data_IF_452691653015
#
_entry.id   IF_452691653015
#
_cell.length_a   1.000
_cell.length_b   1.000
_cell.length_c   1.000
_cell.angle_alpha   90.00
_cell.angle_beta   90.00
_cell.angle_gamma   90.00
#
_symmetry.space_group_name_H-M   'P 1'
#
loop_
_entity.id
_entity.type
_entity.pdbx_description
1 polymer ?
#
# COMPACT_ATOMS: atom_id res chain seq x y z
N UNK A 1 -2.82 -30.12 10.43
CA UNK A 1 -3.87 -29.86 10.03
C UNK A 1 -3.86 -28.73 10.69
N UNK A 2 -3.08 -27.43 10.64
CA UNK A 2 -2.76 -25.93 11.59
C UNK A 2 -3.98 -25.55 11.99
N UNK A 3 -4.98 -25.42 13.18
CA UNK A 3 -6.27 -24.98 13.49
C UNK A 3 -5.56 -23.09 13.87
N UNK A 4 -5.12 -22.94 12.28
CA UNK A 4 -5.23 -21.30 12.66
C UNK A 4 -6.63 -20.59 12.94
N UNK A 5 -6.46 -19.58 13.94
CA UNK A 5 -7.97 -18.98 14.22
C UNK A 5 -7.69 -17.85 13.41
N UNK A 6 -8.30 -17.23 12.22
CA UNK A 6 -8.48 -15.98 11.19
C UNK A 6 -8.86 -14.85 11.93
N UNK A 7 -9.55 -15.52 13.44
CA UNK A 7 -10.45 -14.10 14.03
C UNK A 7 -9.44 -14.11 15.32
N UNK A 8 -8.88 -15.01 15.77
CA UNK A 8 -7.37 -14.37 16.54
C UNK A 8 -6.05 -13.81 16.27
N UNK A 9 -5.87 -13.92 15.19
CA UNK A 9 -4.81 -13.70 14.20
C UNK A 9 -5.26 -11.48 14.17
N UNK A 10 -6.35 -11.07 13.51
CA UNK A 10 -7.00 -9.95 13.20
C UNK A 10 -6.11 -8.90 14.46
N UNK A 11 -6.30 -9.17 15.84
CA UNK A 11 -5.86 -8.48 16.68
C UNK A 11 -4.53 -8.37 16.28
N UNK A 12 -3.45 -8.76 15.77
CA UNK A 12 -2.55 -8.08 15.56
C UNK A 12 -1.75 -7.73 14.20
N UNK A 13 -2.79 -7.20 13.69
CA UNK A 13 -3.20 -6.68 11.94
C UNK A 13 -3.88 -5.53 12.11
N UNK A 14 -4.10 -4.40 12.98
CA UNK A 14 -4.27 -3.19 12.95
C UNK A 14 -3.65 -2.32 12.08
N UNK A 15 -4.17 -2.00 11.04
CA UNK A 15 -4.32 -1.39 9.97
C UNK A 15 -3.20 -0.03 9.88
N UNK A 16 -2.92 0.53 11.19
CA UNK A 16 -2.19 1.56 10.61
C UNK A 16 -0.61 1.04 11.21
N UNK A 17 -0.71 0.04 11.94
CA UNK A 17 0.27 -0.84 11.88
C UNK A 17 0.82 -1.68 10.63
N UNK A 18 -0.24 -2.28 10.00
CA UNK A 18 0.27 -2.82 8.47
C UNK A 18 1.03 -2.02 7.88
N UNK A 19 0.07 -0.79 7.77
CA UNK A 19 0.60 0.43 6.84
C UNK A 19 2.04 0.66 6.94
N UNK A 20 2.32 0.91 8.43
CA UNK A 20 3.70 1.47 9.17
C UNK A 20 4.80 -0.04 8.37
N UNK A 21 4.36 -0.96 8.53
CA UNK A 21 5.18 -2.62 8.05
C UNK A 21 5.53 -2.23 7.11
N UNK A 22 4.17 -2.31 5.97
CA UNK A 22 4.58 -1.92 4.13
C UNK A 22 5.35 -1.25 3.96
N UNK A 23 4.99 0.45 4.53
CA UNK A 23 6.49 1.60 3.93
C UNK A 23 7.47 1.24 4.27
N UNK A 24 7.57 0.92 5.70
CA UNK A 24 9.19 0.20 6.24
C UNK A 24 9.40 -0.75 5.53
N UNK A 25 9.14 -1.74 5.17
CA UNK A 25 9.55 -2.63 4.39
C UNK A 25 9.99 -2.05 2.41
N UNK A 26 8.84 -1.25 1.73
CA UNK A 26 9.61 -0.42 0.91
C UNK A 26 10.42 0.82 0.75
N UNK A 27 10.68 0.88 2.18
CA UNK A 27 12.02 1.72 3.09
C UNK A 27 12.88 0.70 2.86
N UNK A 28 13.20 -0.10 3.23
CA UNK A 28 13.85 -1.38 3.69
C UNK A 28 14.61 -1.75 1.91
N UNK A 29 13.68 -1.87 1.47
CA UNK A 29 14.01 -2.52 -0.21
C UNK A 29 14.56 -1.74 -1.23
N UNK A 30 14.09 -0.22 -0.91
CA UNK A 30 13.80 0.64 -2.56
C UNK A 30 14.68 1.97 -1.42
N UNK A 31 14.70 2.34 -0.27
CA UNK A 31 15.38 3.25 0.41
C UNK A 31 14.32 4.46 0.12
N UNK A 32 12.77 4.27 -0.41
CA UNK A 32 11.71 5.33 -0.25
C UNK A 32 11.23 5.66 0.50
N UNK A 33 10.86 7.13 1.01
CA UNK A 33 10.04 7.86 2.24
C UNK A 33 9.29 7.64 2.09
N UNK A 34 8.07 8.12 3.38
CA UNK A 34 6.80 8.52 2.81
C UNK A 34 5.91 9.54 3.82
N UNK A 35 5.72 10.93 3.32
CA UNK A 35 5.68 12.24 4.26
C UNK A 35 4.36 12.73 4.26
N UNK A 36 3.53 11.94 5.28
CA UNK A 36 2.03 12.66 5.07
C UNK A 36 1.51 13.80 5.18
N UNK A 37 0.78 13.98 4.08
CA UNK A 37 0.00 15.03 3.36
C UNK A 37 -1.54 15.57 3.99
N UNK A 38 -1.78 16.53 4.59
CA UNK A 38 -2.82 16.91 5.07
C UNK A 38 -3.57 18.56 4.56
N UNK A 39 -2.83 19.08 3.61
CA UNK A 39 -2.99 20.52 3.10
C UNK A 39 -3.25 20.08 1.44
N UNK A 40 -2.93 18.68 0.88
CA UNK A 40 -3.84 18.36 -0.42
C UNK A 40 -5.19 17.94 -0.06
N UNK A 41 -6.18 18.39 -0.96
CA UNK A 41 -7.54 17.99 -1.24
C UNK A 41 -7.84 16.91 -1.34
N UNK A 42 -8.72 16.25 -0.71
CA UNK A 42 -9.08 14.47 -1.01
C UNK A 42 -10.21 14.97 -1.43
N UNK A 43 -10.73 13.76 -1.87
CA UNK A 43 -12.33 13.86 -2.17
C UNK A 43 -13.46 12.97 -1.16
N UNK A 44 -12.46 11.96 -0.25
CA UNK A 44 -12.94 11.88 0.76
C UNK A 44 -12.32 12.15 2.10
N UNK A 45 -12.91 12.13 2.99
CA UNK A 45 -12.31 12.39 4.86
C UNK A 45 -11.10 11.00 4.58
N UNK A 46 -11.61 10.02 4.36
CA UNK A 46 -10.97 9.03 5.26
C UNK A 46 -9.64 8.86 4.18
N UNK A 47 -9.42 9.33 3.26
CA UNK A 47 -8.38 9.22 2.02
C UNK A 47 -7.02 9.92 2.76
N UNK A 48 -5.93 8.89 2.87
CA UNK A 48 -4.90 9.58 3.33
C UNK A 48 -3.87 9.72 1.95
N UNK A 49 -3.26 10.99 1.89
CA UNK A 49 -2.20 11.01 1.13
C UNK A 49 -0.60 11.22 1.81
N UNK A 50 0.35 10.43 0.94
CA UNK A 50 1.58 10.54 1.12
C UNK A 50 2.60 11.28 -0.29
N UNK A 51 3.45 12.52 0.18
CA UNK A 51 5.03 12.60 -0.55
C UNK A 51 5.78 11.42 -0.66
N UNK A 52 5.87 10.85 -1.17
CA UNK A 52 6.70 9.72 -1.59
C UNK A 52 8.15 10.65 -2.31
N UNK A 53 9.30 10.18 -1.78
CA UNK A 53 10.94 10.65 -2.28
C UNK A 53 11.77 9.26 -2.20
N UNK A 54 12.37 9.38 -3.02
CA UNK A 54 13.78 8.32 -3.63
C UNK A 54 14.75 8.55 -2.00
N UNK A 55 15.68 7.81 -2.31
CA UNK A 55 16.81 7.55 -1.71
C UNK A 55 17.58 8.64 -1.23
N UNK A 56 17.76 9.75 -2.40
CA UNK A 56 17.99 11.12 -2.93
C UNK A 56 17.08 12.25 -1.89
N UNK A 57 16.09 11.82 -1.49
CA UNK A 57 14.99 12.92 -0.67
C UNK A 57 14.11 13.80 -2.08
N UNK A 58 14.46 13.30 -3.58
CA UNK A 58 13.84 13.76 -4.93
C UNK A 58 12.31 13.22 -4.68
N UNK A 59 11.72 13.99 -4.81
CA UNK A 59 10.22 13.63 -5.36
C UNK A 59 10.14 12.25 -6.19
N UNK A 60 9.52 11.59 -6.08
CA UNK A 60 8.77 10.17 -6.61
C UNK A 60 7.93 10.13 -6.78
N UNK A 61 6.89 10.49 -6.00
CA UNK A 61 5.23 10.39 -6.35
C UNK A 61 4.29 11.22 -5.64
N UNK A 62 2.83 11.47 -5.58
CA UNK A 62 1.96 11.21 -4.48
C UNK A 62 1.03 9.82 -4.52
N UNK A 63 1.06 9.59 -3.48
CA UNK A 63 0.37 8.33 -2.99
C UNK A 63 -1.18 8.49 -2.48
N UNK A 64 -2.24 8.10 -2.60
CA UNK A 64 -3.60 8.41 -2.03
C UNK A 64 -3.62 6.68 -1.25
N UNK A 65 -3.83 6.83 -0.36
CA UNK A 65 -4.63 5.18 0.54
C UNK A 65 -5.65 5.82 0.73
N UNK A 66 -6.63 4.93 0.02
CA UNK A 66 -8.05 4.92 0.40
C UNK A 66 -8.58 3.47 0.57
N UNK A 67 -8.57 3.35 2.22
CA UNK A 67 -8.26 2.15 2.45
C UNK A 67 -10.29 1.43 3.08
N UNK A 68 -11.36 2.17 3.19
CA UNK A 68 -12.44 1.75 3.79
C UNK A 68 -13.49 2.10 2.56
N UNK A 69 -14.76 1.32 2.63
CA UNK A 69 -15.67 1.16 2.12
C UNK A 69 -16.62 2.36 1.93
N UNK A 70 -17.57 3.13 0.97
CA UNK A 70 -18.38 3.93 0.94
C UNK A 70 -19.65 3.62 0.24
N UNK A 71 -20.35 4.15 -0.05
CA UNK A 71 -22.01 3.79 -1.44
C UNK A 71 -21.81 4.09 -2.56
N UNK A 72 -19.85 4.63 -3.07
CA UNK A 72 -19.89 5.40 -3.91
C UNK A 72 -18.71 4.35 -4.52
N UNK A 73 -18.05 3.56 -3.49
CA UNK A 73 -17.03 3.45 -3.93
C UNK A 73 -17.27 1.44 -4.54
N UNK A 74 -16.84 0.97 -5.60
CA UNK A 74 -16.97 -0.45 -6.09
C UNK A 74 -16.13 -1.20 -5.04
N UNK A 75 -16.61 -2.62 -4.73
CA UNK A 75 -16.33 -3.65 -4.31
C UNK A 75 -14.86 -4.31 -4.98
N UNK A 76 -13.81 -4.92 -4.04
CA UNK A 76 -12.62 -5.49 -4.22
C UNK A 76 -11.57 -4.28 -3.65
N UNK A 77 -10.11 -4.69 -4.77
CA UNK A 77 -9.20 -4.40 -4.20
C UNK A 77 -8.45 -3.65 -5.64
N UNK A 78 -7.87 -2.33 -5.91
CA UNK A 78 -7.44 -1.94 -6.86
C UNK A 78 -6.06 -1.08 -6.77
N UNK A 79 -5.43 -0.70 -7.43
CA UNK A 79 -4.30 0.24 -8.08
C UNK A 79 -4.52 1.40 -9.00
N UNK A 80 -5.00 2.61 -9.32
CA UNK A 80 -5.04 3.78 -10.45
C UNK A 80 -4.23 4.35 -10.55
N UNK A 81 -3.54 4.99 -11.62
CA UNK A 81 -2.96 5.87 -11.37
C UNK A 81 -4.06 7.22 -11.94
N UNK A 82 -4.03 8.27 -11.04
CA UNK A 82 -4.68 10.10 -11.31
C UNK A 82 -4.03 10.51 -12.15
N UNK A 83 -2.80 10.78 -12.29
CA UNK A 83 -1.74 10.70 -12.98
C UNK A 83 -0.40 9.72 -13.18
N UNK A 84 -0.66 9.57 -14.74
CA UNK A 84 0.59 8.83 -15.18
C UNK A 84 1.95 9.67 -15.13
N UNK A 85 2.88 9.00 -14.94
CA UNK A 85 4.61 9.26 -15.26
C UNK A 85 4.41 9.88 -16.84
N UNK A 86 5.65 10.63 -17.17
CA UNK A 86 6.24 11.04 -18.28
C UNK A 86 7.28 12.19 -18.74
N UNK A 87 7.60 11.58 -19.29
CA UNK A 87 9.33 12.94 -19.82
C UNK A 87 8.20 14.01 -20.76
N UNK A 88 8.62 15.19 -20.58
CA UNK A 88 8.07 16.18 -20.87
C UNK A 88 9.07 16.75 -22.49
N UNK A 89 8.47 17.38 -23.16
CA UNK A 89 8.98 17.81 -24.70
C UNK A 89 10.52 18.40 -24.19
N UNK A 90 9.96 19.28 -23.21
CA UNK A 90 11.53 20.36 -22.35
C UNK A 90 12.63 19.02 -21.24
N UNK A 91 11.95 18.03 -21.17
CA UNK A 91 12.64 17.41 -20.55
C UNK A 91 12.37 17.17 -19.20
N UNK A 92 11.53 17.99 -18.44
CA UNK A 92 10.60 17.51 -17.08
C UNK A 92 10.50 16.26 -17.06
N UNK A 93 11.01 15.60 -15.71
CA UNK A 93 9.79 14.44 -15.73
C UNK A 93 8.65 14.16 -15.16
N UNK A 94 7.45 14.43 -15.63
CA UNK A 94 6.10 14.84 -14.87
C UNK A 94 5.68 13.02 -14.15
N UNK A 95 5.70 13.21 -12.35
CA UNK A 95 5.95 12.30 -11.77
C UNK A 95 4.56 12.07 -11.28
N UNK A 96 4.21 10.90 -11.03
CA UNK A 96 2.60 10.04 -11.39
C UNK A 96 2.27 10.42 -9.91
N UNK A 97 1.00 10.08 -9.91
CA UNK A 97 -0.12 10.44 -8.57
C UNK A 97 -1.00 9.01 -8.53
N UNK A 98 -0.70 8.20 -7.83
CA UNK A 98 -1.12 6.59 -8.28
C UNK A 98 -2.11 6.60 -6.44
N UNK A 99 -3.32 5.46 -6.69
CA UNK A 99 -4.02 5.66 -5.76
C UNK A 99 -4.19 3.90 -5.32
N UNK A 100 -3.82 3.85 -3.48
CA UNK A 100 -4.20 2.18 -3.67
C UNK A 100 -5.83 2.20 -2.77
N UNK A 101 -6.40 1.65 -3.24
CA UNK A 101 -7.90 1.10 -2.97
C UNK A 101 -8.35 -0.26 -2.42
N UNK A 102 -9.22 0.38 -1.47
CA UNK A 102 -9.19 -1.12 -0.76
C UNK A 102 -10.92 -1.34 -0.15
N UNK A 103 -11.19 -2.07 0.34
CA UNK A 103 -12.84 -2.33 1.15
C UNK A 103 -12.46 -2.75 2.38
N UNK A 104 -11.30 -2.81 3.33
CA UNK A 104 -11.88 -2.93 4.42
C UNK A 104 -12.30 -2.74 5.44
N UNK A 105 -12.86 -3.58 6.47
CA UNK A 105 -13.84 -3.15 7.39
C UNK A 105 -12.94 -1.56 8.74
N UNK A 106 -14.06 -0.81 8.55
CA UNK A 106 -14.00 0.47 9.56
C UNK A 106 -13.74 0.39 10.71
N UNK A 107 -12.79 1.11 11.62
CA UNK A 107 -13.37 1.22 12.72
C UNK A 107 -14.70 1.42 13.26
N UNK A 108 -14.55 0.97 15.03
CA UNK A 108 -15.93 1.51 15.52
C UNK A 108 -15.25 2.13 16.44
N UNK A 109 -16.53 2.53 17.31
CA UNK A 109 -16.18 3.27 18.34
C UNK A 109 -15.96 2.43 19.55
N UNK A 110 -15.64 1.13 19.97
CA UNK A 110 -15.01 -0.20 20.43
C UNK A 110 -13.34 -0.70 20.04
N UNK A 111 -14.08 -0.70 18.77
CA UNK A 111 -12.86 -1.45 17.89
C UNK A 111 -11.85 -0.93 17.00
N UNK A 112 -10.40 -0.50 16.62
CA UNK A 112 -9.87 -0.07 14.92
C UNK A 112 -9.76 -1.38 13.98
N UNK A 113 -9.64 -0.72 13.70
CA UNK A 113 -9.97 -1.60 12.06
C UNK A 113 -8.60 -2.50 12.00
N UNK A 114 -9.38 -3.80 12.28
CA UNK A 114 -8.53 -5.14 12.18
C UNK A 114 -8.21 -5.90 11.04
N UNK A 115 -7.48 -6.61 9.95
CA UNK A 115 -7.20 -6.85 9.29
C UNK A 115 -7.44 -8.60 9.21
N UNK A 116 -7.77 -9.14 8.36
CA UNK A 116 -7.38 -10.09 7.97
C UNK A 116 -6.13 -10.66 7.62
N UNK A 117 -5.45 -12.32 7.81
CA UNK A 117 -4.00 -12.22 7.19
C UNK A 117 -4.12 -12.02 5.33
N UNK A 118 -5.13 -12.78 5.17
CA UNK A 118 -6.00 -12.44 3.44
C UNK A 118 -6.16 -10.70 3.05
N UNK A 119 -6.45 -10.09 4.00
CA UNK A 119 -6.81 -8.46 3.61
C UNK A 119 -4.88 -7.86 3.65
N UNK A 120 -4.32 -8.56 5.03
CA UNK A 120 -3.18 -8.08 4.85
C UNK A 120 -1.98 -8.29 3.45
N UNK A 121 -2.21 -9.94 2.80
CA UNK A 121 -1.74 -10.30 1.37
C UNK A 121 -2.63 -9.20 0.72
N UNK A 122 -3.42 -8.99 0.56
CA UNK A 122 -4.56 -8.25 -0.49
C UNK A 122 -3.81 -6.57 -0.57
N UNK A 123 -3.38 -6.08 0.63
CA UNK A 123 -2.95 -4.63 0.75
C UNK A 123 -1.11 -4.77 0.40
N UNK A 124 -0.22 -5.79 0.65
CA UNK A 124 1.06 -6.17 -0.19
C UNK A 124 0.79 -6.19 -1.45
N UNK A 125 -0.27 -6.39 -2.17
CA UNK A 125 -0.71 -6.86 -3.58
C UNK A 125 -0.89 -5.72 -4.29
N UNK A 126 -1.62 -5.32 -3.83
CA UNK A 126 -1.60 -3.98 -4.79
C UNK A 126 -1.04 -2.40 -4.31
N UNK A 127 -0.15 -2.60 -3.15
CA UNK A 127 1.13 -1.94 -3.08
C UNK A 127 2.36 -2.56 -3.86
N UNK A 128 2.62 -3.58 -4.30
CA UNK A 128 2.74 -3.86 -5.36
C UNK A 128 2.99 -3.24 -6.66
N UNK A 129 1.30 -3.03 -7.11
CA UNK A 129 1.29 -2.63 -7.82
C UNK A 129 1.34 -0.64 -8.13
N UNK A 130 1.28 -0.28 -6.75
CA UNK A 130 1.36 1.09 -6.45
C UNK A 130 2.95 1.54 -6.53
N UNK A 131 3.86 0.25 -6.26
CA UNK A 131 5.23 0.66 -6.64
C UNK A 131 5.25 0.64 -7.79
N UNK A 132 5.01 -0.12 -8.73
CA UNK A 132 5.13 -0.11 -10.26
C UNK A 132 4.71 1.13 -10.58
N UNK A 133 3.77 1.64 -10.23
CA UNK A 133 3.32 2.92 -10.54
C UNK A 133 3.96 3.99 -10.39
N UNK A 134 4.47 4.54 -9.09
CA UNK A 134 5.49 5.22 -8.60
C UNK A 134 6.65 5.35 -9.00
N UNK A 135 7.84 3.87 -9.32
CA UNK A 135 8.62 4.00 -9.99
C UNK A 135 8.79 3.97 -11.42
N UNK A 136 7.50 4.36 -12.41
CA UNK A 136 7.73 4.41 -13.43
C UNK A 136 8.85 5.88 -13.78
N UNK A 137 9.39 5.25 -14.74
CA UNK A 137 10.29 6.35 -15.48
C UNK A 137 10.23 6.07 -17.36
N UNK A 138 9.59 6.02 -17.80
CA UNK A 138 9.46 5.91 -18.73
C UNK A 138 9.35 7.65 -19.83
N UNK A 139 9.61 7.38 -21.04
CA UNK A 139 9.81 8.51 -22.00
C UNK A 139 8.33 8.77 -22.55
N UNK A 140 7.53 7.83 -22.69
CA UNK A 140 6.12 8.31 -23.11
C UNK A 140 4.80 7.54 -22.42
N UNK A 141 3.66 8.54 -21.94
CA UNK A 141 2.57 8.35 -21.26
C UNK A 141 2.20 6.76 -21.13
N UNK A 142 1.46 6.40 -22.24
CA UNK A 142 1.40 5.71 -22.64
C UNK A 142 2.06 3.79 -22.14
N UNK A 143 3.48 4.34 -21.61
CA UNK A 143 4.10 3.10 -21.32
C UNK A 143 4.69 2.97 -20.33
N UNK A 144 3.55 3.72 -19.57
CA UNK A 144 3.94 3.93 -17.73
C UNK A 144 3.50 3.31 -16.67
N UNK A 145 4.26 2.89 -16.14
CA UNK A 145 3.37 2.01 -14.65
C UNK A 145 3.20 0.59 -15.27
N UNK A 146 2.05 0.46 -14.71
CA UNK A 146 0.91 -0.74 -15.04
C UNK A 146 0.31 -0.89 -16.83
N UNK A 147 0.56 -0.03 -16.95
CA UNK A 147 0.59 0.17 -18.71
C UNK A 147 1.43 -0.93 -19.77
N UNK A 148 1.23 -2.32 -19.07
CA UNK A 148 2.47 -2.96 -19.67
C UNK A 148 1.39 -4.20 -20.32
N UNK A 149 1.90 -5.14 -20.57
CA UNK A 149 1.10 -6.62 -21.01
C UNK A 149 1.37 -7.20 -19.95
N UNK A 150 -0.34 -8.41 -19.99
CA UNK A 150 -0.87 -8.65 -18.98
C UNK A 150 -0.28 -9.71 -18.38
N UNK A 151 1.09 -10.48 -19.00
CA UNK A 151 1.72 -11.42 -18.63
C UNK A 151 2.99 -10.85 -17.63
N UNK A 152 2.87 -9.79 -17.39
CA UNK A 152 4.06 -8.72 -16.66
C UNK A 152 3.34 -8.00 -15.59
N UNK A 153 1.87 -7.98 -15.43
CA UNK A 153 1.54 -6.40 -14.59
C UNK A 153 1.26 -7.27 -13.16
N UNK A 154 1.20 -8.22 -12.88
CA UNK A 154 0.78 -9.00 -11.79
C UNK A 154 2.50 -9.32 -10.78
N UNK A 155 3.48 -9.46 -12.19
CA UNK A 155 4.89 -9.94 -11.29
C UNK A 155 5.21 -8.63 -10.02
N UNK A 156 5.21 -7.64 -10.23
CA UNK A 156 5.24 -6.73 -8.86
C UNK A 156 4.31 -7.32 -7.74
N UNK A 157 2.99 -7.15 -8.10
CA UNK A 157 1.89 -7.41 -7.07
C UNK A 157 2.39 -9.04 -6.15
N UNK A 158 2.09 -9.93 -7.07
CA UNK A 158 2.36 -10.92 -6.75
C UNK A 158 3.62 -11.50 -6.09
N UNK A 159 5.17 -10.77 -6.19
CA UNK A 159 6.42 -10.81 -5.49
C UNK A 159 5.53 -10.18 -3.69
N UNK A 160 4.97 -9.20 -4.13
CA UNK A 160 5.11 -8.46 -2.77
C UNK A 160 3.94 -9.11 -1.81
N UNK A 161 2.89 -9.96 -2.66
CA UNK A 161 2.55 -11.10 -1.55
C UNK A 161 3.01 -12.19 -0.95
N UNK A 162 4.15 -12.38 -1.26
CA UNK A 162 5.17 -13.59 -0.72
C UNK A 162 5.68 -12.64 1.00
N UNK A 163 5.94 -11.28 0.88
CA UNK A 163 6.24 -11.35 2.64
C UNK A 163 4.66 -11.21 3.27
N UNK A 164 3.62 -11.55 3.13
CA UNK A 164 2.93 -11.41 4.33
C UNK A 164 2.74 -12.74 5.27
N UNK A 165 3.49 -13.76 4.34
CA UNK A 165 4.20 -14.99 5.94
C UNK A 165 5.29 -14.69 6.18
N UNK A 166 6.27 -13.58 5.94
CA UNK A 166 7.44 -14.02 6.08
C UNK A 166 7.72 -13.32 7.72
N UNK A 167 7.80 -14.16 8.45
CA UNK A 167 8.54 -14.03 10.24
C UNK A 167 9.17 -12.60 10.55
N UNK A 168 10.31 -12.47 9.69
CA UNK A 168 11.00 -11.49 9.95
C UNK A 168 10.51 -10.22 9.16
N UNK A 169 9.52 -10.20 8.43
CA UNK A 169 8.60 -8.57 7.92
C UNK A 169 7.41 -8.55 9.32
N UNK A 170 6.50 -9.66 9.35
CA UNK A 170 5.52 -9.49 10.41
C UNK A 170 6.23 -9.17 12.32
N UNK A 171 7.42 -9.71 12.40
CA UNK A 171 7.86 -9.50 14.00
C UNK A 171 7.94 -7.90 13.50
N UNK A 172 8.28 -7.01 12.21
CA UNK A 172 8.14 -5.49 12.38
C UNK A 172 7.01 -4.69 12.60
N UNK A 173 5.83 -5.47 12.61
CA UNK A 173 4.31 -4.54 12.75
C UNK A 173 3.32 -5.72 13.43
N UNK A 174 2.67 -6.92 12.84
CA UNK A 174 2.16 -7.75 13.67
C UNK A 174 2.48 -7.52 15.44
N UNK A 175 1.52 -6.55 16.01
CA UNK A 175 1.68 -6.43 17.71
C UNK A 175 -0.20 -6.33 18.12
N UNK A 176 -0.04 -7.19 18.91
CA UNK A 176 -1.60 -7.13 19.26
C UNK A 176 -2.23 -5.49 20.09
N UNK A 177 -2.74 -5.38 19.20
CA UNK A 177 -3.59 -3.83 19.53
C UNK A 177 -3.40 -3.42 20.72
N UNK A 178 -4.09 -4.12 22.02
CA UNK A 178 -4.45 -4.02 23.18
C UNK A 178 -3.15 -3.84 24.23
N UNK A 179 -2.41 -4.95 23.83
CA UNK A 179 -1.08 -5.28 24.94
C UNK A 179 -0.38 -5.62 24.04
N UNK A 180 0.19 -4.78 22.83
CA UNK A 180 2.04 -4.70 22.08
C UNK A 180 2.38 -5.82 22.59
N UNK A 181 1.61 -6.96 22.25
CA UNK A 181 2.88 -8.44 22.25
C UNK A 181 2.78 -8.73 21.08
N UNK A 182 3.95 -9.51 20.40
CA UNK A 182 4.08 -9.65 19.32
C UNK A 182 3.49 -10.92 18.77
N UNK A 183 3.11 -11.24 17.44
CA UNK A 183 2.62 -12.45 17.35
C UNK A 183 3.25 -13.77 17.12
N UNK A 184 2.65 -14.89 17.79
CA UNK A 184 2.94 -15.75 18.69
C UNK A 184 4.14 -16.60 17.37
N UNK A 185 4.70 -17.24 17.70
CA UNK A 185 5.82 -18.08 16.82
C UNK A 185 5.10 -19.62 16.27
N UNK A 186 3.99 -19.65 17.22
CA UNK A 186 3.52 -21.51 16.75
C UNK A 186 1.98 -20.97 16.18
#
# INVERSE_FOLDING_TARGET
LYNLNSEKLKSYFEIGQVKEGVFGLATKLYGITFARRTDIPVYNRDVEVYEVFDNNGKYLSLLYCDFYPRSSKKSGAWMTNYKEQWVEEWGENSRPHVALNTNFSKPTETEPSLLTLDEVETFLHEFGHTLHGMFANTRFRSLSGTNVYWDFVELPSQIMENFAIEKDFLNTFAQHYETGENIPEE
#
